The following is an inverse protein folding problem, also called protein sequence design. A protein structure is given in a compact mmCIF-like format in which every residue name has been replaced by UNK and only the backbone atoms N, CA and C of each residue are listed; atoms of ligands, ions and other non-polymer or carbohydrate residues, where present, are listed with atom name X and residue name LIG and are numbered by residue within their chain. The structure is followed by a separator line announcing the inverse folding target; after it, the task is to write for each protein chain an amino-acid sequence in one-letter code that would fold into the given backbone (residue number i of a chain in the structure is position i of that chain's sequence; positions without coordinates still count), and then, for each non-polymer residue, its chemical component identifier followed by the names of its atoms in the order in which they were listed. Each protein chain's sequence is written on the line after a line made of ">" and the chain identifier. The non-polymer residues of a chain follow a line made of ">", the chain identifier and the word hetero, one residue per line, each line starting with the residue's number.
data_IF_670723753947
#
_entry.id   IF_670723753947
#
_cell.length_a   1.000
_cell.length_b   1.000
_cell.length_c   1.000
_cell.angle_alpha   90.00
_cell.angle_beta   90.00
_cell.angle_gamma   90.00
#
_symmetry.space_group_name_H-M   'P 1'
#
loop_
_entity.id
_entity.type
_entity.pdbx_description
1 polymer ?
#
# COMPACT_ATOMS: atom_id res chain seq x y z
N UNK A 1 -15.90 -12.08 -1.53
CA UNK A 1 -14.98 -11.35 -2.34
C UNK A 1 -15.12 -9.63 -0.78
N UNK A 2 -15.95 -9.33 -0.35
CA UNK A 2 -16.36 -8.11 0.46
C UNK A 2 -15.11 -8.42 1.65
N UNK A 3 -14.73 -10.18 2.21
CA UNK A 3 -13.86 -10.13 2.76
C UNK A 3 -12.21 -9.46 3.02
N UNK A 4 -11.78 -9.45 2.02
CA UNK A 4 -10.68 -8.72 1.23
C UNK A 4 -10.30 -7.23 1.15
N UNK A 5 -11.77 -6.96 1.09
CA UNK A 5 -11.40 -5.33 0.97
C UNK A 5 -11.51 -4.37 1.46
N UNK A 6 -12.59 -5.24 2.85
CA UNK A 6 -12.55 -4.58 4.25
C UNK A 6 -11.24 -4.91 4.99
N UNK A 7 -10.57 -5.77 4.69
CA UNK A 7 -9.46 -5.97 5.46
C UNK A 7 -8.15 -5.19 4.84
N UNK A 8 -8.12 -4.88 3.38
CA UNK A 8 -7.31 -3.58 2.89
C UNK A 8 -7.90 -2.71 3.13
N UNK A 9 -9.26 -1.97 3.61
CA UNK A 9 -9.69 -0.96 3.87
C UNK A 9 -8.77 -0.44 5.29
N UNK A 10 -9.16 -1.77 6.37
CA UNK A 10 -8.71 -1.86 7.68
C UNK A 10 -6.72 -1.10 7.47
N UNK A 11 -6.37 -1.96 6.81
CA UNK A 11 -4.86 -2.31 6.51
C UNK A 11 -4.58 -0.57 6.38
N UNK A 12 -5.05 0.29 5.67
CA UNK A 12 -4.86 1.54 4.35
C UNK A 12 -5.03 2.43 5.71
N UNK A 13 -6.54 2.39 6.77
CA UNK A 13 -6.75 3.37 7.64
C UNK A 13 -5.69 3.23 8.83
N UNK A 14 -5.22 1.97 9.01
CA UNK A 14 -4.57 1.79 10.39
C UNK A 14 -2.86 2.32 10.19
N UNK A 15 -2.37 1.90 9.13
CA UNK A 15 -1.29 2.26 8.43
C UNK A 15 -0.25 3.37 9.01
N UNK A 16 0.43 3.57 9.70
CA UNK A 16 1.10 5.18 9.73
C UNK A 16 2.08 5.47 8.56
N UNK A 17 2.83 4.31 8.05
CA UNK A 17 3.60 4.29 6.62
C UNK A 17 3.64 3.60 5.62
N UNK A 18 4.12 4.12 4.48
CA UNK A 18 3.95 2.65 3.28
C UNK A 18 4.56 2.01 3.34
N UNK A 19 5.97 1.52 4.06
CA UNK A 19 6.44 0.32 4.39
C UNK A 19 5.60 -0.28 5.40
N UNK A 20 4.59 -0.08 6.14
CA UNK A 20 3.89 -0.95 7.23
C UNK A 20 2.62 -1.45 6.37
N UNK A 21 1.82 -0.30 5.11
CA UNK A 21 0.51 -0.73 4.42
C UNK A 21 1.16 -2.03 3.57
N UNK A 22 2.20 -1.86 2.90
CA UNK A 22 2.89 -2.41 1.81
C UNK A 22 3.06 -3.94 2.32
N UNK A 23 3.70 -3.87 3.91
CA UNK A 23 3.88 -5.19 4.08
C UNK A 23 2.93 -5.77 4.73
N UNK A 24 1.80 -5.03 5.33
CA UNK A 24 0.45 -5.90 5.58
C UNK A 24 -0.11 -5.97 4.47
N UNK A 25 -0.60 -5.41 3.20
CA UNK A 25 -1.11 -5.92 1.97
C UNK A 25 -0.48 -7.04 1.51
N UNK A 26 1.12 -7.09 1.74
CA UNK A 26 1.64 -8.59 0.74
C UNK A 26 1.17 -9.44 1.95
N UNK A 27 1.23 -9.24 3.06
CA UNK A 27 0.94 -10.56 4.02
C UNK A 27 -0.58 -11.10 3.95
N UNK A 28 -1.15 -10.25 3.55
CA UNK A 28 -2.68 -10.70 3.39
C UNK A 28 -2.58 -11.22 2.10
N UNK A 29 -2.32 -11.19 0.72
CA UNK A 29 -2.35 -11.24 -0.30
C UNK A 29 -1.36 -12.65 -0.11
N UNK A 30 -0.16 -12.66 0.40
CA UNK A 30 0.55 -14.23 0.57
C UNK A 30 -0.79 -15.03 1.22
N UNK A 31 -1.37 -14.94 2.24
CA UNK A 31 -2.00 -16.00 3.18
C UNK A 31 -3.66 -16.76 1.96
N UNK A 32 -3.93 -16.06 1.36
CA UNK A 32 -4.75 -16.04 0.22
C UNK A 32 -4.51 -16.85 -0.85
N UNK A 33 -2.99 -17.30 -1.25
CA UNK A 33 -2.31 -17.86 -1.99
C UNK A 33 -1.15 -18.00 -2.50
N UNK A 34 -0.28 -19.13 -2.53
CA UNK A 34 0.87 -19.27 -2.03
C UNK A 34 1.96 -18.68 -3.73
N UNK A 35 0.85 -18.46 -4.61
CA UNK A 35 1.36 -17.21 -6.03
C UNK A 35 1.34 -16.07 -5.53
N UNK A 36 1.29 -15.52 -4.41
CA UNK A 36 1.64 -14.03 -3.96
C UNK A 36 2.99 -14.15 -3.52
N UNK A 37 4.15 -14.29 -4.28
CA UNK A 37 5.29 -14.35 -3.19
C UNK A 37 6.38 -13.23 -3.80
N UNK A 38 7.07 -12.98 -3.27
CA UNK A 38 7.77 -11.61 -3.26
C UNK A 38 8.54 -11.26 -4.98
N UNK A 39 8.88 -12.68 -5.46
CA UNK A 39 9.35 -13.23 -6.80
C UNK A 39 8.30 -12.83 -7.87
N UNK A 40 6.70 -12.99 -7.31
CA UNK A 40 5.77 -12.61 -7.73
C UNK A 40 5.25 -10.70 -8.48
N UNK A 41 5.58 -10.30 -6.52
CA UNK A 41 5.40 -9.06 -7.07
C UNK A 41 6.24 -8.63 -7.53
N UNK A 42 7.06 -8.39 -6.99
CA UNK A 42 8.97 -7.64 -7.78
C UNK A 42 8.53 -7.94 -9.70
N UNK A 43 8.35 -9.27 -10.12
CA UNK A 43 8.31 -9.72 -11.62
C UNK A 43 7.04 -8.73 -12.61
N UNK A 44 5.81 -8.47 -11.28
CA UNK A 44 4.80 -7.83 -12.01
C UNK A 44 5.16 -6.32 -11.89
N UNK A 45 5.58 -5.58 -10.63
CA UNK A 45 5.65 -4.62 -10.44
C UNK A 45 6.75 -4.10 -11.00
N UNK A 46 7.65 -4.77 -11.98
CA UNK A 46 8.91 -4.06 -12.24
C UNK A 46 10.19 -3.80 -10.88
N UNK A 47 9.99 -4.56 -10.23
CA UNK A 47 10.78 -3.95 -9.10
C UNK A 47 12.02 -4.72 -8.90
N UNK A 48 13.54 -4.41 -8.95
CA UNK A 48 14.50 -5.06 -9.93
C UNK A 48 15.05 -6.39 -8.65
N UNK A 49 14.71 -6.37 -7.69
CA UNK A 49 15.35 -7.84 -6.64
C UNK A 49 13.97 -7.50 -5.32
N UNK A 50 13.63 -8.95 -5.26
CA UNK A 50 13.10 -9.22 -4.08
C UNK A 50 14.30 -8.90 -2.25
N UNK A 51 15.27 -8.48 -2.44
CA UNK A 51 16.38 -8.02 -1.53
C UNK A 51 15.86 -5.98 -1.37
N UNK A 52 15.80 -5.37 -2.13
CA UNK A 52 15.12 -4.37 -2.55
C UNK A 52 13.91 -4.15 -1.97
N UNK A 53 12.91 -5.40 -2.48
CA UNK A 53 11.42 -4.93 -2.25
C UNK A 53 11.67 -5.34 -0.41
N UNK A 54 12.19 -6.08 0.03
CA UNK A 54 12.37 -6.59 1.36
C UNK A 54 12.44 -5.54 2.71
N UNK A 55 13.55 -4.38 2.20
CA UNK A 55 14.03 -3.12 2.96
C UNK A 55 13.10 -2.39 2.53
N UNK A 56 12.22 -2.12 1.23
CA UNK A 56 11.08 -1.46 1.96
C UNK A 56 9.96 -1.71 2.58
N UNK A 57 10.02 -3.04 2.43
CA UNK A 57 9.15 -3.67 3.76
C UNK A 57 9.02 -3.35 5.42
N UNK A 58 10.64 -3.10 4.96
CA UNK A 58 11.25 -2.77 6.57
C UNK A 58 11.14 -1.11 6.93
N UNK A 59 10.87 -0.43 5.91
CA UNK A 59 11.12 1.21 6.15
C UNK A 59 12.44 1.32 5.96
N UNK A 60 13.68 0.26 5.81
CA UNK A 60 14.76 1.10 5.44
C UNK A 60 15.43 1.74 4.43
N UNK A 61 14.01 1.31 3.06
CA UNK A 61 14.32 2.35 2.27
C UNK A 61 12.95 3.11 1.56
N UNK A 62 12.96 3.60 0.92
CA UNK A 62 11.74 4.27 0.23
C UNK A 62 11.87 3.53 -1.50
N UNK A 63 10.36 3.30 -1.67
CA UNK A 63 9.93 3.00 -2.70
C UNK A 63 9.93 3.39 -4.13
N UNK A 64 10.62 3.50 -4.99
CA UNK A 64 11.04 4.22 -6.29
C UNK A 64 9.44 4.91 -6.94
N UNK A 65 9.53 5.77 -7.30
CA UNK A 65 8.11 6.19 -7.89
C UNK A 65 7.57 5.66 -9.02
N UNK A 66 8.56 5.08 -10.00
CA UNK A 66 8.44 4.82 -11.30
C UNK A 66 7.79 3.42 -10.80
N UNK A 67 7.70 2.69 -9.38
CA UNK A 67 7.03 1.19 -9.41
C UNK A 67 5.87 1.42 -9.13
N UNK A 68 5.43 2.84 -8.43
CA UNK A 68 3.93 2.67 -7.28
C UNK A 68 2.80 2.25 -8.36
N UNK A 69 2.90 2.75 -9.87
CA UNK A 69 1.23 2.27 -10.05
C UNK A 69 1.35 0.92 -10.30
N UNK A 70 2.15 0.18 -10.33
CA UNK A 70 2.31 -1.24 -10.69
C UNK A 70 2.40 -1.93 -9.85
N UNK A 71 2.86 -1.64 -8.29
CA UNK A 71 2.49 -2.22 -6.98
C UNK A 71 1.20 -1.88 -6.23
N UNK A 72 0.81 -1.10 -6.87
CA UNK A 72 -0.75 -1.01 -6.53
C UNK A 72 -1.76 -1.70 -6.74
N UNK A 73 -1.43 -2.02 -8.87
CA UNK A 73 -2.32 -2.99 -9.87
C UNK A 73 -2.34 -4.33 -8.88
N UNK A 74 -0.69 -4.60 -8.61
CA UNK A 74 -0.32 -6.28 -8.14
C UNK A 74 -1.40 -6.31 -6.76
N UNK A 75 -1.86 -5.04 -6.08
CA UNK A 75 -2.53 -5.16 -5.06
C UNK A 75 -4.21 -5.12 -5.46
N UNK A 76 -4.40 -4.66 -6.68
CA UNK A 76 -5.70 -4.42 -6.89
C UNK A 76 -6.70 -3.55 -6.27
N UNK A 77 -5.69 -2.48 -5.56
CA UNK A 77 -6.68 -1.85 -5.03
C UNK A 77 -7.99 -0.75 -5.71
N UNK A 78 -8.68 -0.14 -5.13
CA UNK A 78 -9.80 0.41 -5.64
C UNK A 78 -9.34 1.59 -5.61
N UNK A 79 -9.67 2.44 -6.41
CA UNK A 79 -8.95 3.96 -6.51
C UNK A 79 -9.36 4.66 -5.04
N UNK A 80 -10.32 4.89 -4.08
CA UNK A 80 -10.31 5.36 -2.96
C UNK A 80 -9.06 4.90 -2.28
N UNK A 81 -8.66 3.36 -2.50
CA UNK A 81 -7.28 2.40 -1.71
C UNK A 81 -6.28 2.80 -2.19
N UNK A 82 -6.24 2.75 -3.72
CA UNK A 82 -5.12 3.64 -4.61
C UNK A 82 -4.64 4.55 -3.91
N UNK A 83 -5.17 6.08 -3.95
CA UNK A 83 -5.26 7.18 -3.94
C UNK A 83 -4.57 6.90 -2.09
N UNK A 84 -4.97 6.28 -1.49
CA UNK A 84 -4.90 6.39 0.07
C UNK A 84 -2.96 5.77 0.02
N UNK A 85 -3.28 4.93 -0.72
CA UNK A 85 -1.39 4.35 -1.03
C UNK A 85 -0.47 5.34 -1.39
N UNK A 86 -0.91 5.53 -2.66
CA UNK A 86 -0.06 6.88 -2.98
C UNK A 86 0.25 7.91 -2.44
N UNK A 87 -0.91 8.75 -1.81
CA UNK A 87 -0.76 9.53 -0.58
C UNK A 87 0.27 9.38 0.26
N UNK A 88 0.30 7.98 0.98
CA UNK A 88 1.33 7.24 2.06
C UNK A 88 2.97 7.61 1.26
N UNK A 89 2.85 7.35 0.45
CA UNK A 89 4.41 6.59 -0.51
C UNK A 89 4.94 8.34 -0.88
N UNK A 90 3.81 9.39 -1.39
CA UNK A 90 4.47 10.59 -1.65
C UNK A 90 4.67 11.13 -0.28
N UNK A 91 4.07 11.07 1.30
CA UNK A 91 4.69 11.64 2.13
C UNK A 91 5.93 10.97 2.85
N UNK A 92 6.07 9.96 2.91
CA UNK A 92 7.16 9.46 2.98
C UNK A 92 8.98 10.01 1.69
N UNK A 93 8.27 9.72 0.77
CA UNK A 93 9.24 10.83 -0.20
C UNK A 93 9.57 12.47 0.23
N UNK A 94 8.31 12.96 0.78
CA UNK A 94 8.65 14.60 0.81
C UNK A 94 8.00 14.70 2.20
N UNK A 95 8.80 14.55 3.47
CA UNK A 95 8.94 14.46 4.44
C UNK A 95 8.42 16.43 5.07
N UNK A 96 9.31 17.19 3.88
CA UNK A 96 8.92 18.84 4.41
C UNK A 96 7.40 18.89 4.18
N UNK A 97 6.12 18.14 3.76
CA UNK A 97 4.88 18.16 3.09
C UNK A 97 4.27 17.44 3.88
N UNK A 98 4.57 16.93 5.29
CA UNK A 98 3.77 15.93 5.80
C UNK A 98 2.15 16.57 6.24
N UNK A 99 2.17 17.46 6.95
CA UNK A 99 0.93 18.08 7.29
C UNK A 99 -0.04 18.10 6.04
N UNK A 100 0.21 18.48 4.95
CA UNK A 100 -0.46 18.48 3.64
C UNK A 100 -1.09 16.83 2.91
N UNK A 101 0.04 16.13 3.28
CA UNK A 101 -0.25 14.61 2.98
C UNK A 101 -1.06 14.06 4.23
N UNK A 102 -1.04 14.59 5.21
CA UNK A 102 -1.94 13.65 6.32
C UNK A 102 -3.43 14.09 6.48
N UNK A 103 -3.47 15.67 6.26
CA UNK A 103 -4.75 15.75 5.70
C UNK A 103 -5.53 15.74 4.49
N UNK A 104 -4.88 14.90 3.39
CA UNK A 104 -5.38 13.90 2.78
C UNK A 104 -5.75 12.77 2.49
N UNK A 105 -4.86 12.35 3.37
CA UNK A 105 -4.79 11.09 4.03
C UNK A 105 -6.02 10.78 4.34
N UNK A 106 -6.20 11.85 5.63
CA UNK A 106 -7.51 11.58 6.94
C UNK A 106 -8.80 11.60 5.89
N UNK A 107 -8.91 12.82 4.81
CA UNK A 107 -10.02 12.75 3.89
C UNK A 107 -10.45 11.34 3.02
N UNK A 108 -9.84 10.86 2.79
CA UNK A 108 -9.82 9.63 1.80
C UNK A 108 -10.19 7.83 2.84
N UNK A 109 -9.41 8.31 3.85
CA UNK A 109 -9.71 7.38 5.17
C UNK A 109 -11.21 6.90 5.85
N UNK A 110 -11.73 8.71 6.03
CA UNK A 110 -12.93 8.26 5.99
C UNK A 110 -13.90 8.09 5.12
N UNK A 111 -14.01 7.80 3.43
CA UNK A 111 -14.52 7.30 2.73
C UNK A 111 -13.98 5.90 2.95
N UNK A 112 -13.39 4.98 2.81
CA UNK A 112 -12.88 3.57 3.33
C UNK A 112 -13.85 3.39 4.95
N UNK A 113 -13.88 4.29 5.39
CA UNK A 113 -14.40 3.71 6.39
C UNK A 113 -16.18 3.56 6.71
N UNK A 114 -16.87 4.09 5.76
CA UNK A 114 -18.06 4.41 5.79
C UNK A 114 -18.75 2.93 4.57
N UNK A 115 -17.68 2.72 4.10
CA UNK A 115 -18.25 1.51 3.35
C UNK A 115 -18.27 0.61 4.04
N UNK A 116 -17.74 -0.04 5.06
CA UNK A 116 -17.47 -1.29 5.90
C UNK A 116 -18.71 -0.80 6.68
N UNK A 117 -19.92 0.30 6.96
CA UNK A 117 -20.59 0.51 7.88
C UNK A 117 -22.21 -0.28 6.96
N UNK A 118 -22.44 -0.55 5.71
CA UNK A 118 -23.13 -0.57 5.36
C UNK A 118 -23.58 -2.10 4.28
#
# INVERSE_FOLDING_TARGET
>A
MMLIENEVNRILVEAEDSSISIRQLYELYRKQTAKYSLSFICKRSGIPSKGYFSFVMSGDRRLNSKYWSALLDVFKLNDDQAEVMYLLLERDAEPGKRRYYDERIAAFRTRLTKEDDC
#
